data_IF_014322149383
#
_entry.id   IF_014322149383
#
_cell.length_a   1.000
_cell.length_b   1.000
_cell.length_c   1.000
_cell.angle_alpha   90.00
_cell.angle_beta   90.00
_cell.angle_gamma   90.00
#
_symmetry.space_group_name_H-M   'P 1'
#
loop_
_entity.id
_entity.type
_entity.pdbx_description
1 polymer ?
#
# COMPACT_ATOMS: atom_id res chain seq x y z
N UNK A 1 9.40 24.93 -10.04
CA UNK A 1 8.04 24.69 -8.98
C UNK A 1 8.28 25.02 -7.52
N UNK A 2 7.18 25.64 -7.37
CA UNK A 2 7.04 26.53 -5.82
C UNK A 2 7.10 25.02 -4.72
N UNK A 3 8.14 25.12 -3.97
CA UNK A 3 8.80 24.14 -2.67
C UNK A 3 7.35 23.92 -2.37
N UNK A 4 6.60 25.09 -1.90
CA UNK A 4 5.25 24.27 -1.44
C UNK A 4 4.57 23.51 -1.95
N UNK A 5 4.14 24.19 -3.46
CA UNK A 5 3.54 22.93 -4.85
C UNK A 5 3.73 21.49 -4.32
N UNK A 6 5.03 21.75 -4.52
CA UNK A 6 5.90 20.25 -4.38
C UNK A 6 5.51 19.59 -3.00
N UNK A 7 5.35 20.13 -1.88
CA UNK A 7 5.01 19.62 -0.70
C UNK A 7 3.51 19.00 -0.70
N UNK A 8 2.59 20.03 -0.68
CA UNK A 8 1.40 19.78 -1.28
C UNK A 8 0.88 18.45 -2.33
N UNK A 9 1.55 18.51 -3.02
CA UNK A 9 1.62 17.25 -4.11
C UNK A 9 1.98 16.29 -3.63
N UNK A 10 3.11 15.72 -2.52
CA UNK A 10 3.39 14.54 -2.35
C UNK A 10 2.77 14.30 -1.41
N UNK A 11 2.41 15.37 -0.49
CA UNK A 11 1.08 14.71 0.63
C UNK A 11 0.27 14.11 0.34
N UNK A 12 -0.49 15.18 -0.66
CA UNK A 12 -1.82 14.47 -1.36
C UNK A 12 -1.80 13.28 -2.25
N UNK A 13 -0.52 13.43 -2.99
CA UNK A 13 -0.62 11.82 -4.11
C UNK A 13 -0.30 10.56 -2.66
N UNK A 14 0.31 10.69 -1.68
CA UNK A 14 0.64 9.98 -0.72
C UNK A 14 -1.21 9.60 0.09
N UNK A 15 -1.82 10.83 0.67
CA UNK A 15 -3.17 10.55 0.91
C UNK A 15 -4.03 9.50 0.30
N UNK A 16 -3.54 9.62 -1.42
CA UNK A 16 -4.96 9.13 -1.94
C UNK A 16 -4.25 7.87 -2.12
N UNK A 17 -3.04 7.40 -2.18
CA UNK A 17 -2.70 6.14 -2.25
C UNK A 17 -3.15 5.31 -1.17
N UNK A 18 -2.93 6.09 0.26
CA UNK A 18 -3.41 5.64 1.55
C UNK A 18 -5.03 5.63 1.49
N UNK A 19 -5.73 5.92 1.26
CA UNK A 19 -7.48 6.42 0.86
C UNK A 19 -7.47 4.91 -0.51
N UNK A 20 -6.81 4.28 -1.58
CA UNK A 20 -6.81 3.95 -2.16
C UNK A 20 -6.79 2.66 -1.77
N UNK A 21 -5.31 2.52 -1.36
CA UNK A 21 -5.60 1.17 -0.05
C UNK A 21 -6.61 0.45 0.80
N UNK A 22 -7.11 1.70 1.17
CA UNK A 22 -8.13 1.71 2.43
C UNK A 22 -9.41 0.77 1.56
N UNK A 23 -9.48 1.73 0.82
CA UNK A 23 -11.00 0.79 0.05
C UNK A 23 -10.47 -0.27 -0.71
N UNK A 24 -9.45 -0.80 -0.93
CA UNK A 24 -9.17 -1.56 -2.12
C UNK A 24 -9.06 -3.06 -0.76
N UNK A 25 -8.52 -2.89 0.52
CA UNK A 25 -8.55 -3.58 1.62
C UNK A 25 -10.05 -4.09 2.15
N UNK A 26 -10.80 -2.75 2.07
CA UNK A 26 -12.38 -3.25 2.76
C UNK A 26 -13.01 -4.00 1.66
N UNK A 27 -12.42 -4.19 -0.01
CA UNK A 27 -12.92 -5.30 -0.98
C UNK A 27 -14.61 -5.25 -1.02
N UNK A 28 -15.47 -4.18 -0.92
CA UNK A 28 -16.82 -4.13 -0.56
C UNK A 28 -17.42 -4.10 -2.05
N UNK A 29 -16.76 -3.47 -3.11
CA UNK A 29 -17.43 -3.21 -4.49
C UNK A 29 -16.23 -4.36 -5.57
N UNK A 30 -17.05 -4.82 -6.53
CA UNK A 30 -15.98 -5.74 -7.48
C UNK A 30 -14.84 -4.73 -8.02
N UNK A 31 -14.85 -3.45 -8.00
CA UNK A 31 -13.70 -2.32 -8.41
C UNK A 31 -12.89 -2.76 -7.09
N UNK A 32 -13.16 -2.23 -5.83
CA UNK A 32 -12.07 -2.41 -4.75
C UNK A 32 -11.54 -3.38 -5.03
N UNK A 33 -11.90 -4.63 -5.55
CA UNK A 33 -10.99 -5.71 -5.37
C UNK A 33 -10.45 -6.15 -7.08
N UNK A 34 -9.70 -4.81 -7.57
CA UNK A 34 -9.23 -4.64 -8.80
C UNK A 34 -7.81 -5.90 -8.46
N UNK A 35 -7.36 -5.48 -7.64
CA UNK A 35 -6.04 -5.72 -7.28
C UNK A 35 -5.72 -7.54 -7.19
N UNK A 36 -7.01 -9.11 -7.12
CA UNK A 36 -6.90 -9.80 -7.12
C UNK A 36 -7.33 -10.50 -8.41
N UNK A 37 -7.60 -10.06 -9.23
CA UNK A 37 -7.50 -10.51 -10.50
C UNK A 37 -6.65 -11.55 -11.41
N UNK A 38 -5.61 -10.92 -11.68
CA UNK A 38 -4.52 -11.35 -12.17
C UNK A 38 -3.88 -12.57 -10.56
N UNK A 39 -3.50 -13.88 -11.26
CA UNK A 39 -3.30 -15.25 -11.00
C UNK A 39 -1.74 -15.66 -10.83
N UNK A 40 -1.36 -14.42 -11.83
CA UNK A 40 0.41 -14.23 -11.24
C UNK A 40 1.26 -13.79 -10.60
N UNK A 41 0.25 -12.69 -9.25
CA UNK A 41 0.63 -12.42 -8.12
C UNK A 41 1.15 -10.99 -8.70
N UNK A 42 1.44 -10.05 -9.49
CA UNK A 42 1.48 -8.64 -9.90
C UNK A 42 0.67 -7.87 -9.44
N UNK A 43 -0.36 -7.96 -9.43
CA UNK A 43 -1.24 -7.64 -9.07
C UNK A 43 -1.48 -7.21 -7.15
N UNK A 44 -1.23 -8.71 -6.99
CA UNK A 44 -1.21 -8.87 -5.25
C UNK A 44 0.13 -7.91 -4.76
N UNK A 45 0.97 -7.79 -5.61
CA UNK A 45 2.41 -7.22 -5.09
C UNK A 45 1.96 -5.55 -5.09
N UNK A 46 1.05 -4.78 -6.02
CA UNK A 46 0.23 -3.33 -6.07
C UNK A 46 -0.13 -3.09 -4.17
N UNK A 47 -0.52 -4.16 -3.58
CA UNK A 47 -1.74 -3.85 -2.74
C UNK A 47 -0.03 -4.03 -1.01
N UNK A 48 1.13 -4.38 -1.83
CA UNK A 48 1.80 -4.09 -0.64
C UNK A 48 2.56 -2.73 -1.13
N UNK A 49 3.06 -2.31 -2.32
CA UNK A 49 3.95 -1.20 -3.05
C UNK A 49 2.61 -0.03 -2.26
N UNK A 50 1.49 -0.08 -3.27
CA UNK A 50 0.87 1.05 -2.99
C UNK A 50 0.75 1.61 -1.78
N UNK A 51 0.83 0.98 -0.35
CA UNK A 51 0.40 1.77 0.90
C UNK A 51 1.98 2.08 1.38
N UNK A 52 2.89 1.65 0.81
CA UNK A 52 4.52 1.73 1.05
C UNK A 52 4.53 3.05 0.81
N UNK A 53 4.33 2.74 -0.61
CA UNK A 53 4.47 4.61 -1.26
C UNK A 53 3.66 5.32 -0.79
N UNK A 54 2.66 5.27 -0.45
CA UNK A 54 1.84 5.92 0.31
C UNK A 54 2.74 6.78 1.36
N UNK A 55 2.68 6.04 2.25
CA UNK A 55 3.70 6.12 3.84
C UNK A 55 4.86 7.47 4.00
N UNK A 56 5.15 6.48 2.20
CA UNK A 56 6.57 7.29 2.03
C UNK A 56 6.65 8.85 2.01
N UNK A 57 5.43 9.10 0.96
CA UNK A 57 5.42 10.76 0.07
C UNK A 57 4.62 11.35 1.39
N UNK A 58 4.10 10.54 2.47
CA UNK A 58 3.55 11.26 3.26
C UNK A 58 4.15 11.59 4.30
N UNK A 59 5.27 11.04 4.53
CA UNK A 59 6.46 11.03 5.51
C UNK A 59 7.76 11.89 5.17
N UNK A 60 7.65 11.76 3.63
CA UNK A 60 8.56 13.02 2.67
C UNK A 60 8.25 14.34 2.55
N UNK A 61 6.86 14.62 2.71
CA UNK A 61 5.89 15.81 2.96
C UNK A 61 6.15 16.28 4.23
N UNK A 62 6.24 15.69 5.37
CA UNK A 62 6.21 15.99 6.71
C UNK A 62 7.74 15.94 7.04
N UNK A 63 9.03 15.70 6.39
CA UNK A 63 10.20 15.85 6.56
C UNK A 63 10.35 17.50 6.06
N UNK A 64 10.14 18.04 5.29
CA UNK A 64 9.82 19.51 4.58
C UNK A 64 9.58 20.06 5.46
N UNK A 65 8.59 19.89 6.31
CA UNK A 65 7.72 20.77 7.57
C UNK A 65 8.42 20.81 8.75
N UNK A 66 8.58 19.52 8.94
CA UNK A 66 8.68 19.00 10.85
C UNK A 66 10.03 19.98 11.16
N UNK A 67 10.42 20.51 12.16
CA UNK A 67 11.10 20.49 13.01
C UNK A 67 12.23 19.42 13.10
N UNK A 68 13.91 20.44 12.93
CA UNK A 68 14.51 19.57 12.99
C UNK A 68 14.83 18.69 14.35
N UNK A 69 14.46 19.01 15.11
CA UNK A 69 13.81 17.44 16.51
C UNK A 69 12.92 16.19 15.67
N UNK A 70 11.95 16.25 15.09
CA UNK A 70 10.88 15.56 14.35
C UNK A 70 11.58 15.12 13.57
N UNK A 71 12.50 15.49 12.21
CA UNK A 71 13.33 14.67 11.30
C UNK A 71 13.37 13.57 11.79
N UNK A 72 14.23 13.00 12.54
CA UNK A 72 14.69 11.58 12.84
C UNK A 72 13.34 10.64 12.84
N UNK A 73 11.75 11.12 13.29
CA UNK A 73 10.87 10.12 12.89
C UNK A 73 10.48 10.17 11.51
N UNK A 74 9.95 11.34 11.23
CA UNK A 74 10.14 11.16 9.38
C UNK A 74 10.67 10.23 8.36
N UNK A 75 12.31 10.10 9.10
CA UNK A 75 13.32 9.15 8.51
C UNK A 75 12.79 7.60 8.80
N UNK A 76 12.66 7.34 10.11
CA UNK A 76 12.45 6.29 10.43
C UNK A 76 10.78 5.78 10.00
N UNK A 77 9.68 6.78 9.19
CA UNK A 77 8.57 6.34 8.71
C UNK A 77 8.85 5.90 7.92
N UNK A 78 9.87 6.90 6.34
CA UNK A 78 10.04 6.31 5.04
C UNK A 78 10.89 4.79 5.15
N UNK A 79 11.79 5.04 6.05
CA UNK A 79 12.20 3.72 6.01
C UNK A 79 10.95 2.19 6.16
N UNK A 80 10.41 2.70 7.64
CA UNK A 80 9.04 1.56 7.93
C UNK A 80 8.34 1.24 6.38
N UNK A 81 7.78 2.31 5.59
CA UNK A 81 7.34 2.39 4.66
C UNK A 81 7.89 1.59 3.40
N UNK A 82 9.11 2.30 2.95
CA UNK A 82 9.85 1.43 1.89
C UNK A 82 9.55 -0.32 2.44
N UNK A 83 10.31 -0.01 3.54
CA UNK A 83 10.68 -2.02 4.56
C UNK A 83 9.15 -2.67 4.14
N UNK A 84 8.30 -2.24 4.40
CA UNK A 84 6.73 -2.41 4.68
C UNK A 84 5.66 -2.81 3.63
N UNK A 85 6.46 -1.93 2.07
CA UNK A 85 5.82 -2.16 1.26
C UNK A 85 6.76 -3.34 0.12
N UNK A 86 8.27 -3.31 0.34
CA UNK A 86 8.45 -4.51 -0.24
C UNK A 86 7.89 -5.87 0.32
N UNK A 87 8.10 -6.16 1.76
CA UNK A 87 7.92 -7.16 2.42
C UNK A 87 6.44 -7.08 1.96
N UNK A 88 5.18 -6.37 2.57
CA UNK A 88 3.75 -6.28 1.73
C UNK A 88 3.85 -6.63 0.08
N UNK A 89 5.03 -6.70 -0.83
CA UNK A 89 4.90 -7.15 -2.26
C UNK A 89 5.21 -8.48 -2.44
N UNK A 90 5.86 -9.29 -1.10
CA UNK A 90 6.28 -10.46 -1.45
C UNK A 90 5.97 -11.81 -0.59
N UNK A 91 5.03 -11.26 -0.20
CA UNK A 91 4.30 -12.16 1.02
C UNK A 91 2.78 -11.76 0.46
N UNK A 92 1.89 -11.68 -0.34
CA UNK A 92 0.66 -11.44 -0.51
C UNK A 92 -0.81 -12.53 0.10
N UNK A 93 -0.05 -13.80 0.58
CA UNK A 93 -1.09 -14.57 1.25
C UNK A 93 -0.43 -14.18 2.99
N UNK A 94 0.36 -14.09 3.37
CA UNK A 94 0.05 -13.54 4.86
C UNK A 94 -0.46 -12.56 5.32
N UNK A 95 -0.73 -11.07 4.35
CA UNK A 95 -1.25 -9.80 4.56
C UNK A 95 -2.54 -9.51 3.90
N UNK A 96 -3.26 -10.69 2.91
CA UNK A 96 -4.50 -10.35 2.60
C UNK A 96 -5.57 -9.83 3.56
N UNK A 97 -6.53 -9.24 2.80
CA UNK A 97 -7.95 -8.91 3.75
C UNK A 97 -8.48 -9.90 3.95
N UNK A 98 -9.79 -9.95 4.67
CA UNK A 98 -10.25 -11.60 4.93
C UNK A 98 -10.87 -12.12 3.69
N UNK A 99 -11.28 -11.48 2.66
CA UNK A 99 -11.84 -11.70 1.48
C UNK A 99 -10.99 -12.29 0.70
N UNK A 100 -9.93 -11.46 0.69
CA UNK A 100 -8.71 -12.44 -0.52
C UNK A 100 -8.20 -13.83 0.55
N UNK A 101 -8.57 -13.94 1.62
CA UNK A 101 -7.93 -15.18 1.99
C UNK A 101 -8.71 -16.33 1.79
N UNK A 102 -10.21 -15.92 1.95
CA UNK A 102 -11.95 -16.74 1.43
C UNK A 102 -11.15 -17.09 -0.03
N UNK A 103 -10.83 -16.12 -0.76
CA UNK A 103 -10.92 -16.08 -2.09
C UNK A 103 -9.60 -17.17 -2.95
N UNK A 104 -8.46 -16.87 -2.13
CA UNK A 104 -7.32 -17.92 -2.27
C UNK A 104 -7.76 -19.90 -1.63
N UNK A 105 -8.38 -19.82 -0.81
CA UNK A 105 -9.29 -20.81 -0.13
C UNK A 105 -9.83 -21.74 -0.97
N UNK A 106 -10.72 -20.86 -1.57
CA UNK A 106 -11.72 -21.18 -2.34
C UNK A 106 -10.61 -22.23 -4.05
N UNK A 107 -10.02 -21.23 -4.22
CA UNK A 107 -9.12 -21.24 -5.47
C UNK A 107 -8.33 -22.95 -5.18
N UNK A 108 -7.84 -22.91 -3.58
CA UNK A 108 -6.80 -24.03 -3.68
C UNK A 108 -8.12 -25.83 -3.89
N UNK A 109 -9.03 -25.40 -3.45
CA UNK A 109 -10.18 -26.18 -2.92
C UNK A 109 -10.41 -26.75 -4.79
N UNK A 110 -10.75 -25.64 -5.37
CA UNK A 110 -11.19 -26.44 -6.91
C UNK A 110 -9.91 -26.57 -7.54
N UNK A 111 -8.71 -26.18 -7.41
CA UNK A 111 -7.52 -26.81 -7.69
C UNK A 111 -7.28 -28.35 -7.42
N UNK A 112 -7.82 -28.64 -6.35
CA UNK A 112 -7.53 -30.12 -5.71
C UNK A 112 -8.32 -30.85 -6.31
N UNK A 113 -9.74 -30.53 -6.89
CA UNK A 113 -11.07 -31.09 -7.39
C UNK A 113 -10.74 -31.07 -9.07
N UNK A 114 -9.68 -30.77 -9.56
CA UNK A 114 -9.17 -31.08 -10.97
C UNK A 114 -8.05 -32.39 -10.82
#
# INVERSE_FOLDING_TARGET
>A
MNDALLTIALFVGGVLLLALFAWSWRGTTPRARWWHRDARGSDSMAMGFIPGAGVVLVAASAYRVLPDALSPIAVFVIVAGVFGGVLGAVVPRLWGPPWYRDYLARRKRAARKR
#
